data_IF_743715595340
#
_entry.id   IF_743715595340
#
_cell.length_a   1.000
_cell.length_b   1.000
_cell.length_c   1.000
_cell.angle_alpha   90.00
_cell.angle_beta   90.00
_cell.angle_gamma   90.00
#
_symmetry.space_group_name_H-M   'P 1'
#
loop_
_entity.id
_entity.type
_entity.pdbx_description
1 polymer ?
#
# COMPACT_ATOMS: atom_id res chain seq x y z
N UNK A 1 10.76 -9.66 14.94
CA UNK A 1 10.65 -10.88 14.45
C UNK A 1 9.21 -12.02 14.47
N UNK A 2 8.62 -12.56 13.51
CA UNK A 2 7.31 -12.90 13.40
C UNK A 2 6.85 -13.16 14.87
N UNK A 3 5.33 -12.88 14.98
CA UNK A 3 4.22 -13.12 16.01
C UNK A 3 2.98 -13.88 15.19
N UNK A 4 2.39 -14.80 15.92
CA UNK A 4 1.17 -15.31 15.39
C UNK A 4 0.43 -14.57 15.76
N UNK A 5 0.04 -14.09 16.55
CA UNK A 5 -1.21 -12.82 16.91
C UNK A 5 -1.41 -11.65 16.20
N UNK A 6 -0.44 -11.66 15.82
CA UNK A 6 -0.70 -10.57 14.55
C UNK A 6 -1.06 -10.98 12.94
N UNK A 7 -0.27 -11.75 12.84
CA UNK A 7 -0.98 -12.67 11.72
C UNK A 7 -2.84 -13.05 11.62
N UNK A 8 -3.01 -13.59 13.11
CA UNK A 8 -4.08 -13.75 12.88
C UNK A 8 -5.28 -12.72 13.25
N UNK A 9 -4.61 -11.24 13.76
CA UNK A 9 -5.57 -10.10 13.72
C UNK A 9 -5.67 -9.55 12.08
N UNK A 10 -4.59 -9.77 11.61
CA UNK A 10 -4.79 -9.26 9.91
C UNK A 10 -5.70 -10.09 9.18
N UNK A 11 -5.76 -11.56 9.70
CA UNK A 11 -6.70 -12.42 8.88
C UNK A 11 -7.86 -12.11 9.38
N UNK A 12 -8.37 -11.71 10.79
CA UNK A 12 -9.22 -11.66 11.18
C UNK A 12 -10.19 -10.13 10.63
N UNK A 13 -9.05 -9.11 10.19
CA UNK A 13 -9.56 -7.92 9.48
C UNK A 13 -9.77 -8.30 8.30
N UNK A 14 -9.38 -9.46 7.71
CA UNK A 14 -9.78 -9.56 6.00
C UNK A 14 -11.46 -10.31 6.00
N UNK A 15 -11.66 -10.78 7.29
CA UNK A 15 -13.02 -11.12 7.22
C UNK A 15 -13.75 -10.16 7.40
N UNK A 16 -13.68 -8.76 8.19
CA UNK A 16 -14.22 -8.01 8.33
C UNK A 16 -14.71 -7.08 7.11
N UNK A 17 -13.87 -7.32 6.19
CA UNK A 17 -14.25 -6.61 4.48
C UNK A 17 -15.18 -7.57 3.99
N UNK A 18 -15.12 -8.62 3.97
CA UNK A 18 -16.24 -9.79 3.70
C UNK A 18 -17.44 -9.15 3.89
N UNK A 19 -17.55 -9.29 5.21
CA UNK A 19 -18.85 -9.17 6.02
C UNK A 19 -19.84 -7.82 5.78
N UNK A 20 -18.77 -6.91 5.65
CA UNK A 20 -19.37 -5.15 5.28
C UNK A 20 -19.32 -4.92 3.90
N UNK A 21 -19.24 -5.69 3.19
CA UNK A 21 -18.94 -5.92 1.63
C UNK A 21 -18.30 -4.39 0.64
N UNK A 22 -17.27 -4.88 1.59
CA UNK A 22 -16.29 -3.27 1.64
C UNK A 22 -15.13 -3.61 0.63
N UNK A 23 -14.91 -4.64 -0.02
CA UNK A 23 -14.08 -5.14 -1.46
C UNK A 23 -13.61 -6.33 -1.04
N UNK A 24 -12.11 -6.71 -1.40
CA UNK A 24 -11.47 -7.97 -1.46
C UNK A 24 -11.47 -8.40 0.56
N UNK A 25 -11.04 -9.69 0.27
CA UNK A 25 -10.72 -10.58 1.71
C UNK A 25 -9.45 -10.38 2.00
N UNK A 26 -8.73 -8.86 2.22
CA UNK A 26 -7.32 -8.80 2.94
C UNK A 26 -7.47 -7.42 3.90
N UNK A 27 -6.64 -7.94 4.85
CA UNK A 27 -6.55 -7.48 5.97
C UNK A 27 -5.56 -6.82 6.62
N UNK A 28 -4.70 -5.86 7.08
CA UNK A 28 -3.32 -6.01 7.74
C UNK A 28 -3.31 -5.20 8.98
N UNK A 29 -1.85 -5.06 9.79
CA UNK A 29 -1.86 -4.39 11.05
C UNK A 29 -0.18 -3.73 10.70
N UNK A 30 -0.02 -3.02 11.25
CA UNK A 30 0.95 -2.27 11.27
C UNK A 30 1.28 -2.39 13.08
N UNK A 31 2.66 -2.98 13.38
CA UNK A 31 3.58 -3.49 14.54
C UNK A 31 4.51 -2.55 14.66
N UNK A 32 4.57 -1.80 16.00
CA UNK A 32 5.69 -1.21 16.28
C UNK A 32 6.27 -1.83 18.20
N UNK A 33 7.06 -2.02 18.32
CA UNK A 33 7.39 -2.47 19.59
C UNK A 33 6.89 -3.36 20.09
N UNK A 34 6.21 -4.40 19.57
CA UNK A 34 5.32 -5.40 19.90
C UNK A 34 3.67 -5.30 20.00
N UNK A 35 3.81 -4.13 19.71
CA UNK A 35 2.22 -3.09 20.09
C UNK A 35 1.48 -3.14 18.60
N UNK A 36 0.30 -3.04 18.39
CA UNK A 36 -0.38 -2.49 16.83
C UNK A 36 -0.64 -1.52 17.02
N UNK A 37 0.33 -0.56 16.01
CA UNK A 37 0.06 0.58 15.88
C UNK A 37 -1.22 1.28 14.79
N UNK A 38 -1.57 0.05 13.67
CA UNK A 38 -2.58 0.65 12.81
C UNK A 38 -3.33 -0.95 12.20
N UNK A 39 -4.13 -0.37 11.55
CA UNK A 39 -4.79 -1.66 11.32
C UNK A 39 -6.11 -1.27 10.21
N UNK A 40 -6.21 -2.07 9.36
CA UNK A 40 -7.03 -1.83 7.80
C UNK A 40 -7.36 -2.80 7.44
N UNK A 41 -8.39 -3.05 6.65
CA UNK A 41 -8.65 -3.82 5.53
C UNK A 41 -8.82 -3.38 4.12
N UNK A 42 -9.17 -4.06 3.41
CA UNK A 42 -9.57 -3.32 1.91
C UNK A 42 -10.73 -2.59 1.76
N UNK A 43 -10.53 -1.61 1.53
CA UNK A 43 -12.22 -0.42 1.32
C UNK A 43 -12.48 0.12 0.06
N UNK A 44 -11.80 -0.62 -1.31
CA UNK A 44 -11.69 -0.15 -2.56
C UNK A 44 -12.56 0.21 -2.96
N UNK A 45 -13.98 -0.57 -2.93
CA UNK A 45 -15.67 -0.46 -2.87
C UNK A 45 -15.85 0.94 -2.11
N UNK A 46 -16.20 0.73 -0.44
CA UNK A 46 -17.09 1.66 0.04
C UNK A 46 -16.25 3.17 -0.01
N UNK A 47 -14.54 3.03 -0.87
CA UNK A 47 -14.58 4.37 -0.48
C UNK A 47 -14.31 5.04 -1.90
N UNK A 48 -14.30 4.34 -2.64
CA UNK A 48 -14.40 4.57 -4.59
C UNK A 48 -13.02 4.78 -4.65
N UNK A 49 -11.92 4.06 -3.88
CA UNK A 49 -10.87 4.16 -3.81
C UNK A 49 -9.39 3.35 -4.35
N UNK A 50 -9.37 3.16 -5.67
CA UNK A 50 -8.62 1.82 -5.80
C UNK A 50 -7.20 1.87 -5.12
N UNK A 51 -6.92 2.95 -3.89
CA UNK A 51 -5.24 2.29 -3.67
C UNK A 51 -5.99 1.94 -2.31
N UNK A 52 -7.27 1.99 -1.82
CA UNK A 52 -7.73 1.70 0.20
C UNK A 52 -7.73 -0.14 -0.13
N UNK A 53 -6.38 -0.67 -0.28
CA UNK A 53 -6.24 -1.60 0.34
C UNK A 53 -5.41 -2.04 1.63
N UNK A 54 -6.05 -3.39 2.06
CA UNK A 54 -5.80 -3.21 3.78
C UNK A 54 -4.51 -2.65 4.25
N UNK A 55 -3.35 -2.98 3.84
CA UNK A 55 -1.99 -2.64 4.28
C UNK A 55 -1.57 -1.22 4.00
N UNK A 56 -2.44 -0.30 2.67
CA UNK A 56 -2.30 1.06 2.81
C UNK A 56 -3.25 1.48 3.98
N UNK A 57 -4.48 0.99 3.90
CA UNK A 57 -5.43 1.41 5.57
C UNK A 57 -4.70 1.22 6.83
N UNK A 58 -3.93 0.04 6.51
CA UNK A 58 -3.08 0.02 7.82
C UNK A 58 -1.77 0.74 8.83
N UNK A 59 -1.65 1.36 7.18
CA UNK A 59 -0.35 2.11 7.19
C UNK A 59 -0.83 3.77 7.17
N UNK A 60 -1.86 4.15 6.63
CA UNK A 60 -2.63 5.56 7.21
C UNK A 60 -3.31 5.88 8.42
N UNK A 61 -3.56 4.37 9.01
CA UNK A 61 -4.13 4.54 10.68
C UNK A 61 -3.18 4.57 11.48
N UNK A 62 -1.38 4.17 10.94
CA UNK A 62 -0.54 3.82 11.65
C UNK A 62 -0.47 5.46 11.68
N UNK A 63 -0.32 6.50 10.65
CA UNK A 63 0.28 7.38 10.35
C UNK A 63 -0.16 8.09 11.35
N UNK A 64 -1.50 8.53 11.04
CA UNK A 64 -2.52 8.87 11.89
C UNK A 64 -2.13 9.27 13.51
N UNK A 65 -2.58 7.96 14.06
CA UNK A 65 -1.98 7.37 15.27
C UNK A 65 -0.37 8.06 15.88
N UNK A 66 0.41 7.88 15.19
CA UNK A 66 1.86 8.11 15.52
C UNK A 66 2.49 9.61 15.21
N UNK A 67 0.69 10.01 14.51
CA UNK A 67 1.46 11.87 14.16
C UNK A 67 2.69 11.61 13.09
N UNK A 68 3.17 10.70 11.92
CA UNK A 68 3.92 10.81 11.86
C UNK A 68 3.44 9.52 10.25
N UNK A 69 4.32 10.29 9.35
CA UNK A 69 4.97 9.44 8.04
C UNK A 69 5.86 8.71 7.67
N UNK A 70 6.72 8.81 8.86
CA UNK A 70 8.07 7.72 9.19
C UNK A 70 7.52 7.20 9.85
N UNK A 71 7.56 5.81 9.06
CA UNK A 71 7.03 4.24 10.38
C UNK A 71 8.40 2.98 10.53
N UNK A 72 9.65 3.89 10.46
CA UNK A 72 11.06 3.07 10.51
C UNK A 72 10.80 2.53 12.13
N UNK A 73 11.05 0.80 12.37
CA UNK A 73 11.05 0.73 12.76
C UNK A 73 9.64 -0.40 13.35
N UNK A 74 8.74 -0.02 12.21
CA UNK A 74 7.56 -0.56 12.23
C UNK A 74 7.82 -1.59 11.47
N UNK A 75 6.67 -2.97 11.48
CA UNK A 75 6.62 -4.24 10.99
C UNK A 75 5.02 -4.51 10.65
N UNK A 76 5.05 -4.83 9.40
CA UNK A 76 3.40 -5.29 8.48
C UNK A 76 3.18 -6.63 8.29
N UNK A 77 1.77 -6.91 8.83
CA UNK A 77 1.95 -8.48 9.15
C UNK A 77 0.10 -8.18 7.66
N UNK A 78 -0.05 -8.99 6.95
CA UNK A 78 -0.99 -8.87 6.35
C UNK A 78 -1.57 -10.62 5.77
N UNK A 79 -2.38 -10.59 5.44
CA UNK A 79 -3.45 -11.84 5.22
C UNK A 79 -3.11 -12.66 3.67
N UNK A 80 -2.58 -11.37 2.85
CA UNK A 80 -2.09 -11.89 1.74
C UNK A 80 -0.38 -10.89 0.87
N UNK A 81 0.33 -11.61 0.24
CA UNK A 81 1.66 -11.05 0.07
C UNK A 81 0.87 -9.83 -0.90
N UNK A 82 1.57 -8.99 -0.83
CA UNK A 82 1.48 -7.26 -0.81
C UNK A 82 1.64 -6.63 -2.41
N UNK A 83 0.45 -6.30 -2.71
CA UNK A 83 1.09 -6.18 -4.42
C UNK A 83 1.83 -4.82 -4.13
N UNK A 84 2.39 -4.16 -6.03
CA UNK A 84 3.63 -3.46 -6.58
C UNK A 84 2.95 -1.94 -5.43
N UNK A 85 1.42 -1.78 -5.24
CA UNK A 85 0.98 -0.42 -5.04
C UNK A 85 1.66 -0.53 -2.88
N UNK A 86 1.15 -1.33 -2.63
CA UNK A 86 0.99 -1.85 -1.43
C UNK A 86 2.47 -1.58 -0.91
N UNK A 87 3.61 -2.56 -1.84
CA UNK A 87 4.99 -2.39 -1.33
C UNK A 87 5.55 -1.24 -1.41
N UNK A 88 5.79 -0.11 -2.64
CA UNK A 88 5.82 1.28 -2.65
C UNK A 88 5.90 1.99 -1.61
N UNK A 89 4.38 1.73 -0.98
CA UNK A 89 4.05 2.77 0.00
C UNK A 89 4.55 2.01 1.47
N UNK A 90 5.27 0.76 1.27
CA UNK A 90 6.11 0.36 2.51
C UNK A 90 7.52 1.00 2.38
N UNK A 91 7.73 0.83 1.26
CA UNK A 91 9.12 1.96 1.17
C UNK A 91 8.96 3.15 1.23
N UNK A 92 8.17 3.68 1.04
CA UNK A 92 8.07 5.17 1.18
C UNK A 92 8.02 5.58 2.72
N UNK A 93 7.21 4.80 3.47
CA UNK A 93 6.85 4.89 4.74
C UNK A 93 7.92 4.46 5.92
N UNK A 94 9.11 3.44 5.17
CA UNK A 94 10.08 2.87 5.78
C UNK A 94 9.75 1.74 7.04
N UNK A 95 8.81 0.65 6.48
CA UNK A 95 8.71 -0.74 6.98
C UNK A 95 9.93 -1.29 6.54
N UNK A 96 10.68 -1.52 8.22
CA UNK A 96 11.23 -2.67 7.68
C UNK A 96 10.99 -4.45 7.81
N UNK A 97 10.19 -4.54 7.90
CA UNK A 97 9.47 -6.33 7.92
C UNK A 97 7.95 -6.53 7.43
N UNK A 98 8.19 -7.35 6.16
CA UNK A 98 6.71 -7.81 6.01
C UNK A 98 6.51 -9.02 6.59
N UNK A 99 5.47 -9.65 6.79
CA UNK A 99 4.77 -11.25 7.07
C UNK A 99 3.58 -11.22 6.40
N UNK A 100 3.58 -11.83 5.20
CA UNK A 100 2.08 -12.35 4.98
C UNK A 100 1.87 -13.76 5.13
N UNK A 101 0.53 -13.80 4.89
CA UNK A 101 -0.03 -15.70 4.86
C UNK A 101 -0.20 -16.41 4.15
N UNK A 102 -0.93 -15.70 2.72
CA UNK A 102 -1.14 -16.29 1.34
C UNK A 102 0.19 -15.83 0.40
N UNK A 103 0.19 -16.23 -0.52
CA UNK A 103 1.07 -15.87 -1.70
C UNK A 103 -0.16 -15.77 -2.81
N UNK A 104 0.38 -14.17 -3.18
CA UNK A 104 -0.17 -13.91 -4.36
C UNK A 104 -0.97 -14.77 -5.59
N UNK A 105 -0.15 -15.23 -6.14
CA UNK A 105 0.02 -16.44 -6.65
C UNK A 105 -1.41 -16.90 -6.33
N UNK A 106 -1.20 -18.53 -5.05
CA UNK A 106 -2.50 -18.76 -4.69
C UNK A 106 -3.71 -17.77 -4.58
N UNK A 107 -3.68 -16.48 -3.75
CA UNK A 107 -5.09 -16.08 -4.31
C UNK A 107 -5.38 -15.65 -5.71
N UNK A 108 -4.67 -15.56 -7.06
CA UNK A 108 -4.79 -15.07 -7.90
C UNK A 108 -5.75 -16.27 -8.82
N UNK A 109 -5.74 -17.25 -8.33
CA UNK A 109 -6.36 -18.37 -8.84
C UNK A 109 -7.67 -19.29 -8.17
N UNK A 110 -8.24 -18.64 -7.19
CA UNK A 110 -9.35 -18.33 -6.50
C UNK A 110 -10.55 -16.85 -6.84
N UNK A 111 -9.33 -15.76 -7.68
CA UNK A 111 -10.22 -14.56 -8.36
C UNK A 111 -10.33 -14.86 -9.76
N UNK A 112 -9.81 -15.70 -10.75
CA UNK A 112 -9.63 -15.87 -12.13
C UNK A 112 -11.30 -16.76 -12.19
N UNK A 113 -12.19 -16.99 -11.74
CA UNK A 113 -13.24 -17.53 -11.91
C UNK A 113 -14.27 -16.47 -11.90
N UNK A 114 -14.03 -15.25 -11.09
CA UNK A 114 -15.37 -14.26 -10.52
C UNK A 114 -15.32 -13.81 -12.11
N UNK A 115 -16.27 -13.64 -12.20
CA UNK A 115 -16.87 -12.13 -13.58
C UNK A 115 -16.99 -10.69 -13.00
N UNK A 116 -16.66 -9.98 -13.39
CA UNK A 116 -16.75 -8.46 -13.01
C UNK A 116 -16.18 -8.19 -11.93
N UNK A 117 -15.00 -8.59 -11.59
CA UNK A 117 -14.03 -8.29 -10.35
C UNK A 117 -13.50 -6.82 -10.81
N UNK A 118 -13.25 -5.55 -9.82
CA UNK A 118 -12.79 -4.47 -9.98
C UNK A 118 -11.50 -4.77 -10.90
N UNK A 119 -11.24 -5.72 -10.88
CA UNK A 119 -9.34 -5.95 -10.79
C UNK A 119 -9.38 -6.85 -12.23
N UNK A 120 -10.09 -7.05 -13.37
CA UNK A 120 -10.16 -7.84 -14.40
C UNK A 120 -9.04 -7.78 -15.50
N UNK A 121 -8.59 -6.99 -15.13
CA UNK A 121 -7.51 -6.58 -16.56
C UNK A 121 -6.32 -6.36 -16.16
N UNK A 122 -5.96 -6.58 -14.50
CA UNK A 122 -5.17 -6.43 -13.82
C UNK A 122 -4.02 -7.57 -13.82
N UNK A 123 -2.81 -7.64 -14.58
CA UNK A 123 -2.31 -9.03 -14.67
C UNK A 123 -1.18 -8.32 -13.31
N UNK A 124 -0.77 -9.44 -12.31
CA UNK A 124 0.27 -8.72 -11.35
C UNK A 124 1.13 -8.66 -11.53
N UNK A 125 1.84 -9.61 -12.13
CA UNK A 125 3.12 -9.88 -12.91
C UNK A 125 3.51 -8.90 -13.52
N UNK A 126 2.69 -8.53 -14.68
CA UNK A 126 2.89 -7.53 -15.27
C UNK A 126 2.88 -6.22 -14.97
N UNK A 127 2.20 -6.10 -13.79
CA UNK A 127 2.06 -4.79 -13.08
C UNK A 127 3.28 -4.79 -12.10
N UNK A 128 4.02 -5.52 -11.75
CA UNK A 128 5.88 -5.52 -11.32
C UNK A 128 6.51 -5.49 -12.12
N UNK A 129 6.33 -5.39 -13.57
CA UNK A 129 7.35 -5.31 -14.27
C UNK A 129 7.14 -3.46 -14.78
N UNK A 130 5.78 -3.15 -15.27
CA UNK A 130 5.59 -2.10 -15.52
C UNK A 130 6.06 -0.92 -14.70
N UNK A 131 6.01 -1.31 -13.27
CA UNK A 131 6.45 -0.43 -12.34
C UNK A 131 7.48 -0.10 -12.20
N UNK A 132 8.22 -1.10 -12.48
CA UNK A 132 10.13 -1.35 -12.44
C UNK A 132 10.73 -0.44 -13.40
N UNK A 133 10.03 -0.07 -14.73
CA UNK A 133 10.29 0.01 -16.26
C UNK A 133 10.33 1.74 -15.87
N UNK A 134 11.19 2.39 -16.69
CA UNK A 134 11.29 3.84 -16.87
C UNK A 134 10.39 4.34 -17.37
N UNK A 135 9.70 5.65 -17.57
CA UNK A 135 8.45 6.01 -17.87
C UNK A 135 8.10 5.79 -19.34
N UNK A 136 9.28 6.22 -20.34
CA UNK A 136 9.28 5.78 -21.76
C UNK A 136 9.28 4.36 -21.99
N UNK A 137 9.23 3.27 -21.24
CA UNK A 137 9.15 1.95 -21.82
C UNK A 137 7.90 1.27 -21.34
N UNK A 138 7.42 1.97 -20.46
CA UNK A 138 5.45 1.27 -19.75
C UNK A 138 5.14 1.28 -21.00
N UNK A 139 3.62 0.65 -21.01
CA UNK A 139 2.64 0.39 -21.91
C UNK A 139 1.57 1.91 -21.84
N UNK A 140 1.55 2.19 -20.55
CA UNK A 140 1.06 3.68 -20.38
C UNK A 140 1.57 4.91 -21.17
N UNK A 141 0.85 5.40 -22.51
CA UNK A 141 1.79 6.49 -23.50
C UNK A 141 2.29 7.78 -22.28
N UNK A 142 3.65 7.94 -22.40
CA UNK A 142 3.98 9.21 -21.78
C UNK A 142 4.54 10.14 -22.24
N UNK A 143 4.43 11.33 -22.19
CA UNK A 143 4.83 12.66 -22.64
C UNK A 143 5.16 13.33 -22.06
N UNK A 144 6.79 14.19 -21.99
CA UNK A 144 7.00 15.68 -20.57
C UNK A 144 6.92 16.61 -21.45
N UNK A 145 6.20 17.70 -20.69
CA UNK A 145 5.80 18.72 -21.25
C UNK A 145 5.62 19.99 -19.85
N UNK A 146 6.36 21.39 -20.27
CA UNK A 146 6.25 22.06 -19.08
C UNK A 146 7.22 22.16 -18.23
N UNK A 147 8.11 21.14 -18.73
CA UNK A 147 9.25 20.71 -17.29
C UNK A 147 10.16 22.20 -17.01
N UNK A 148 10.54 23.37 -17.31
CA UNK A 148 10.69 24.51 -16.79
C UNK A 148 10.24 25.23 -16.01
N UNK A 149 9.10 25.14 -16.28
CA UNK A 149 7.75 25.92 -15.19
C UNK A 149 7.24 24.86 -14.31
N UNK A 150 7.58 23.42 -14.06
CA UNK A 150 7.74 22.64 -12.76
C UNK A 150 8.75 22.41 -12.02
N UNK A 151 9.69 23.20 -12.73
CA UNK A 151 11.20 22.94 -11.75
C UNK A 151 11.06 24.14 -11.03
N UNK A 152 11.21 25.50 -11.66
CA UNK A 152 11.03 26.73 -10.86
C UNK A 152 10.07 26.48 -9.59
N UNK A 153 8.78 25.11 -9.96
CA UNK A 153 8.18 25.72 -8.32
C UNK A 153 8.61 24.53 -7.53
N UNK A 154 9.45 23.35 -8.08
CA UNK A 154 9.97 22.72 -7.22
C UNK A 154 11.37 23.14 -6.15
N UNK A 155 12.19 24.37 -7.03
CA UNK A 155 12.87 24.69 -6.70
C UNK A 155 12.50 25.70 -5.49
N UNK A 156 11.54 26.99 -5.92
CA UNK A 156 11.14 27.65 -5.27
C UNK A 156 10.96 27.05 -3.44
N UNK A 157 9.81 25.62 -3.82
CA UNK A 157 9.35 25.01 -2.25
C UNK A 157 10.70 24.96 -1.67
N UNK A 158 11.55 24.21 -2.39
CA UNK A 158 13.13 23.32 -2.07
C UNK A 158 13.51 24.64 -1.55
N UNK A 159 13.86 25.79 -1.70
CA UNK A 159 14.62 26.86 -1.06
C UNK A 159 13.77 27.68 0.01
N UNK A 160 12.19 27.43 0.20
CA UNK A 160 11.57 27.55 1.49
C UNK A 160 11.71 27.00 2.27
N UNK A 161 11.82 25.54 2.09
CA UNK A 161 11.76 24.86 3.56
C UNK A 161 12.85 24.42 3.59
N UNK A 162 14.08 24.66 3.18
CA UNK A 162 15.55 24.64 3.56
C UNK A 162 15.48 26.04 4.61
N UNK A 163 15.00 27.45 4.61
CA UNK A 163 15.14 28.34 5.31
C UNK A 163 14.04 28.27 6.48
N UNK A 164 12.94 27.54 6.17
CA UNK A 164 12.12 26.99 7.64
C UNK A 164 13.08 25.94 8.07
N UNK A 165 13.63 25.05 7.56
CA UNK A 165 14.51 23.98 9.10
C UNK A 165 15.60 24.77 9.24
N UNK A 166 16.08 25.93 9.39
CA UNK A 166 17.32 26.83 9.94
C UNK A 166 16.93 27.38 10.92
N UNK A 167 15.68 27.92 11.11
CA UNK A 167 15.12 28.70 12.02
C UNK A 167 14.38 27.91 13.10
#
# INVERSE_FOLDING_TARGET
MYKQEFMLKALALSQESVHHKHGQPFGAVVVKEGKVVGEGYNQVISKLDPTAHGEIEAIRDACQKLDTVNLSGCQLYTSCEPCSICVATMYVVGIEAIYYASDLTSCTKHFKPLENTIYENVDTDDLREQVGMRIEERRITSSQHESEEALVIIKNWAEKAALEESN
#
